data_IF_452862455799
#
_entry.id   IF_452862455799
#
_cell.length_a   1.000
_cell.length_b   1.000
_cell.length_c   1.000
_cell.angle_alpha   90.00
_cell.angle_beta   90.00
_cell.angle_gamma   90.00
#
_symmetry.space_group_name_H-M   'P 1'
#
loop_
_entity.id
_entity.type
_entity.pdbx_description
1 polymer ?
#
# COMPACT_ATOMS: atom_id res chain seq x y z
N UNK A 1 -14.52 -10.66 -10.37
CA UNK A 1 -13.28 -9.74 -9.59
C UNK A 1 -12.84 -9.98 -8.05
N UNK A 2 -14.11 -9.50 -7.22
CA UNK A 2 -13.35 -9.60 -5.83
C UNK A 2 -13.13 -10.78 -4.98
N UNK A 3 -13.93 -11.93 -5.39
CA UNK A 3 -12.48 -13.18 -4.97
C UNK A 3 -11.52 -13.33 -6.00
N UNK A 4 -10.96 -13.01 -6.10
CA UNK A 4 -9.70 -12.69 -6.76
C UNK A 4 -8.91 -11.82 -5.79
N UNK A 5 -9.19 -10.92 -5.73
CA UNK A 5 -8.76 -9.51 -5.16
C UNK A 5 -8.87 -9.86 -3.35
N UNK A 6 -10.09 -10.22 -2.89
CA UNK A 6 -9.71 -10.67 -1.61
C UNK A 6 -8.72 -11.92 -1.36
N UNK A 7 -8.44 -12.82 -2.03
CA UNK A 7 -7.11 -13.89 -2.10
C UNK A 7 -5.84 -13.41 -2.19
N UNK A 8 -5.53 -12.55 -2.99
CA UNK A 8 -4.38 -11.65 -3.35
C UNK A 8 -4.09 -10.54 -2.43
N UNK A 9 -5.34 -9.66 -1.16
CA UNK A 9 -4.78 -9.18 -0.38
C UNK A 9 -4.91 -10.63 0.69
N UNK A 10 -5.35 -11.10 1.14
CA UNK A 10 -5.05 -12.14 2.21
C UNK A 10 -3.71 -12.84 2.26
N UNK A 11 -3.36 -12.97 1.10
CA UNK A 11 -1.48 -13.44 0.43
C UNK A 11 -0.58 -12.40 0.53
N UNK A 12 -1.00 -11.32 0.39
CA UNK A 12 0.34 -10.30 0.22
C UNK A 12 -0.13 -9.39 1.59
N UNK A 13 -1.24 -8.23 1.31
CA UNK A 13 -1.00 -7.54 2.74
C UNK A 13 -1.60 -7.74 3.83
N UNK A 14 -2.38 -9.11 4.28
CA UNK A 14 -2.61 -9.47 5.38
C UNK A 14 -1.64 -10.60 6.33
N UNK A 15 -0.68 -11.62 5.07
CA UNK A 15 0.23 -12.40 5.57
C UNK A 15 1.38 -11.43 6.01
N UNK A 16 1.41 -10.44 5.51
CA UNK A 16 2.82 -9.06 6.15
C UNK A 16 2.57 -8.58 7.82
N UNK A 17 0.86 -8.26 7.70
CA UNK A 17 0.61 -7.77 8.51
C UNK A 17 0.75 -8.49 10.09
N UNK A 18 0.41 -10.29 9.78
CA UNK A 18 0.10 -11.20 10.37
C UNK A 18 1.18 -11.28 10.97
N UNK A 19 2.58 -11.93 10.50
CA UNK A 19 3.47 -12.65 10.30
C UNK A 19 4.61 -11.97 10.24
N UNK A 20 4.34 -10.19 10.97
CA UNK A 20 5.48 -9.54 10.82
C UNK A 20 6.83 -9.39 11.40
N UNK A 21 7.84 -9.02 10.69
CA UNK A 21 9.64 -9.86 11.01
C UNK A 21 9.08 -11.45 10.89
N UNK A 22 8.66 -11.76 10.31
CA UNK A 22 9.06 -13.08 10.29
C UNK A 22 9.20 -13.51 8.76
N UNK A 23 9.92 -14.73 8.61
CA UNK A 23 9.86 -15.76 6.90
C UNK A 23 8.36 -15.47 5.98
N UNK A 24 7.47 -16.10 7.06
CA UNK A 24 6.04 -16.27 6.81
C UNK A 24 5.59 -14.72 6.51
N UNK A 25 6.00 -13.81 6.76
CA UNK A 25 5.30 -12.66 5.73
C UNK A 25 5.67 -13.24 4.09
N UNK A 26 6.40 -13.25 3.57
CA UNK A 26 6.65 -13.63 2.09
C UNK A 26 6.39 -15.02 1.57
N UNK A 27 6.29 -15.84 2.43
CA UNK A 27 5.92 -17.17 1.93
C UNK A 27 5.04 -17.46 0.86
N UNK A 28 4.75 -16.04 0.57
CA UNK A 28 3.08 -16.71 -0.24
C UNK A 28 3.56 -15.73 -1.70
N UNK A 29 4.39 -14.95 -1.25
CA UNK A 29 4.73 -13.64 -1.98
C UNK A 29 4.32 -14.49 -4.29
N UNK A 30 5.41 -15.59 -3.90
CA UNK A 30 5.45 -16.36 -5.75
C UNK A 30 3.83 -15.96 -6.33
N UNK A 31 2.95 -16.88 -5.35
CA UNK A 31 1.22 -17.35 -5.46
C UNK A 31 0.67 -15.89 -5.73
N UNK A 32 1.05 -15.12 -4.68
CA UNK A 32 0.16 -13.59 -4.87
C UNK A 32 0.38 -12.61 -6.12
N UNK A 33 2.27 -13.14 -6.85
CA UNK A 33 2.63 -12.73 -8.05
C UNK A 33 1.92 -13.39 -9.28
N UNK A 34 1.84 -14.45 -9.42
CA UNK A 34 1.24 -15.47 -9.79
C UNK A 34 -0.64 -15.03 -10.40
N UNK A 35 -1.23 -15.02 -9.26
CA UNK A 35 -2.89 -14.58 -9.34
C UNK A 35 -2.61 -13.19 -9.70
N UNK A 36 -2.18 -12.28 -8.97
CA UNK A 36 -2.00 -10.53 -9.73
C UNK A 36 -2.46 -10.65 -11.47
N UNK A 37 -0.88 -11.31 -11.60
CA UNK A 37 -0.94 -11.49 -13.25
C UNK A 37 -1.85 -12.38 -13.95
N UNK A 38 -2.78 -13.25 -13.81
CA UNK A 38 -3.55 -13.58 -13.70
C UNK A 38 -4.33 -12.81 -14.19
N UNK A 39 -4.90 -11.82 -12.92
CA UNK A 39 -6.30 -11.38 -12.53
C UNK A 39 -6.23 -9.98 -13.59
N UNK A 40 -4.62 -9.64 -13.81
CA UNK A 40 -4.44 -8.23 -14.64
C UNK A 40 -4.95 -8.93 -16.25
N UNK A 41 -5.25 -9.71 -16.47
CA UNK A 41 -5.18 -10.47 -17.84
C UNK A 41 -6.87 -10.15 -18.42
N UNK A 42 -7.56 -10.22 -16.90
CA UNK A 42 -9.20 -10.85 -17.50
C UNK A 42 -9.74 -9.16 -17.84
N UNK A 43 -10.52 -9.45 -18.74
CA UNK A 43 -11.43 -8.01 -19.44
C UNK A 43 -12.27 -7.25 -18.36
N UNK A 44 -12.36 -7.79 -17.00
CA UNK A 44 -12.85 -6.99 -15.73
C UNK A 44 -12.26 -6.34 -14.79
N UNK A 45 -10.53 -6.83 -14.98
CA UNK A 45 -9.97 -5.77 -14.36
C UNK A 45 -9.99 -4.13 -14.75
N UNK A 46 -9.80 -3.71 -15.64
CA UNK A 46 -9.86 -2.29 -15.98
C UNK A 46 -11.40 -1.82 -15.06
N UNK A 47 -12.61 -2.43 -15.10
CA UNK A 47 -13.94 -2.06 -14.46
C UNK A 47 -13.78 -1.92 -13.07
N UNK A 48 -12.64 -2.28 -12.48
CA UNK A 48 -12.76 -2.17 -11.14
C UNK A 48 -12.44 -0.77 -10.44
N UNK A 49 -12.29 -0.24 -9.14
CA UNK A 49 -11.77 0.89 -8.48
C UNK A 49 -10.20 0.81 -8.76
N UNK A 50 -9.98 2.22 -9.28
CA UNK A 50 -8.52 2.25 -8.64
C UNK A 50 -7.73 1.74 -7.50
N UNK A 51 -8.29 1.73 -6.51
CA UNK A 51 -8.19 1.29 -5.44
C UNK A 51 -8.05 0.02 -5.41
N UNK A 52 -8.92 -1.30 -5.94
CA UNK A 52 -9.10 -2.59 -6.22
C UNK A 52 -7.71 -2.93 -6.89
N UNK A 53 -7.74 -2.47 -8.13
CA UNK A 53 -6.45 -2.64 -9.20
C UNK A 53 -5.13 -2.01 -8.53
N UNK A 54 -5.20 -1.20 -7.91
CA UNK A 54 -3.55 -1.06 -7.11
C UNK A 54 -3.77 -2.16 -5.72
N UNK A 55 -4.42 -2.24 -5.55
CA UNK A 55 -4.43 -3.66 -4.25
C UNK A 55 -3.77 -4.93 -5.37
N UNK A 56 -4.33 -5.42 -6.79
CA UNK A 56 -3.97 -6.46 -7.38
C UNK A 56 -2.44 -6.30 -7.77
N UNK A 57 -2.23 -4.83 -8.11
CA UNK A 57 -0.78 -4.28 -8.87
C UNK A 57 0.00 -4.84 -7.78
N UNK A 58 -0.10 -4.61 -6.16
CA UNK A 58 0.91 -4.44 -5.38
C UNK A 58 1.77 -6.14 -5.07
N UNK A 59 1.53 -6.89 -5.31
CA UNK A 59 2.51 -7.98 -5.25
C UNK A 59 3.33 -8.30 -6.22
N UNK A 60 3.29 -7.65 -7.42
CA UNK A 60 4.17 -7.30 -8.70
C UNK A 60 5.24 -6.18 -8.18
N UNK A 61 4.96 -5.63 -7.26
CA UNK A 61 6.01 -4.29 -6.50
C UNK A 61 6.36 -5.05 -5.26
N UNK A 62 6.28 -6.23 -5.18
CA UNK A 62 7.29 -6.77 -4.10
C UNK A 62 7.64 -7.99 -4.24
N UNK A 63 7.94 -8.08 -5.53
CA UNK A 63 9.00 -9.49 -6.20
C UNK A 63 10.07 -8.95 -6.22
N UNK A 64 11.25 -10.12 -6.20
CA UNK A 64 12.69 -10.38 -6.01
C UNK A 64 12.64 -10.06 -7.60
N UNK A 65 12.21 -9.91 -8.32
CA UNK A 65 12.61 -9.72 -10.02
C UNK A 65 12.66 -8.88 -10.81
N UNK A 66 13.62 -8.19 -11.52
CA UNK A 66 13.81 -7.33 -12.47
C UNK A 66 12.45 -7.47 -13.46
N UNK A 67 12.44 -8.60 -14.33
CA UNK A 67 11.56 -8.48 -15.07
C UNK A 67 10.31 -8.54 -14.84
N UNK A 68 9.84 -8.28 -13.44
CA UNK A 68 8.48 -8.33 -13.29
C UNK A 68 8.50 -6.85 -12.64
N UNK A 69 9.46 -6.06 -12.15
CA UNK A 69 9.30 -4.78 -12.08
C UNK A 69 9.53 -4.05 -13.47
N UNK A 70 9.73 -4.67 -14.47
CA UNK A 70 9.86 -3.80 -16.04
C UNK A 70 8.39 -3.52 -16.30
N UNK A 71 7.92 -4.82 -16.31
CA UNK A 71 6.28 -4.99 -16.68
C UNK A 71 5.65 -3.98 -15.59
N UNK A 72 5.75 -4.24 -14.52
CA UNK A 72 4.96 -3.40 -13.38
C UNK A 72 4.69 -1.97 -13.79
N UNK A 73 6.19 -1.75 -13.62
CA UNK A 73 5.96 0.24 -14.30
C UNK A 73 5.17 0.67 -14.68
N UNK A 74 4.62 -0.20 -15.92
CA UNK A 74 3.69 1.00 -16.92
C UNK A 74 2.27 0.76 -16.75
N UNK A 75 1.85 -1.21 -15.82
CA UNK A 75 0.84 -1.10 -15.23
C UNK A 75 0.21 -0.14 -14.36
N UNK A 76 1.58 0.06 -13.24
CA UNK A 76 1.04 0.91 -12.68
C UNK A 76 1.01 2.38 -13.01
N UNK A 77 1.65 2.94 -13.73
CA UNK A 77 1.55 4.22 -14.78
C UNK A 77 0.05 4.16 -15.14
N UNK A 78 -0.54 3.42 -15.60
CA UNK A 78 -1.80 2.96 -16.36
C UNK A 78 -2.49 2.88 -15.34
N UNK A 79 -2.44 2.32 -13.97
CA UNK A 79 -4.06 1.60 -13.94
C UNK A 79 -3.76 2.01 -11.67
N UNK A 80 -2.48 2.56 -11.79
CA UNK A 80 -2.60 2.35 -10.56
C UNK A 80 -2.64 4.15 -9.90
N UNK A 81 -3.03 4.45 -8.78
CA UNK A 81 -2.83 5.62 -8.39
C UNK A 81 -1.53 6.31 -8.57
N UNK A 82 -0.91 7.63 -8.62
CA UNK A 82 0.09 8.08 -8.82
C UNK A 82 1.15 8.00 -8.11
N UNK A 83 1.22 8.15 -6.53
CA UNK A 83 1.66 8.34 -6.01
C UNK A 83 2.12 6.58 -5.76
N UNK A 84 1.54 5.64 -6.11
CA UNK A 84 1.65 4.43 -6.35
C UNK A 84 3.20 3.86 -7.53
N UNK A 85 3.44 4.70 -8.55
CA UNK A 85 4.31 4.64 -9.37
C UNK A 85 5.52 5.05 -8.50
N UNK A 86 5.78 6.63 -7.94
CA UNK A 86 6.69 6.70 -7.53
C UNK A 86 7.20 5.37 -6.40
N UNK A 87 6.49 4.90 -5.96
CA UNK A 87 6.87 3.55 -4.98
C UNK A 87 7.44 2.36 -5.78
N UNK A 88 6.90 2.01 -7.11
CA UNK A 88 6.94 1.19 -7.93
C UNK A 88 8.68 1.55 -8.55
N UNK A 89 8.41 2.61 -9.20
CA UNK A 89 10.19 3.62 -9.57
C UNK A 89 11.06 3.03 -8.09
N UNK A 90 10.91 2.96 -7.37
CA UNK A 90 11.76 3.37 -5.80
C UNK A 90 12.14 1.94 -5.64
N UNK A 91 11.12 1.06 -5.70
CA UNK A 91 11.42 -0.87 -5.48
C UNK A 91 12.13 -0.86 -7.00
N UNK A 92 12.05 -0.38 -7.58
CA UNK A 92 12.45 -1.06 -9.05
C UNK A 92 14.24 -0.75 -8.89
N UNK A 93 14.62 0.17 -8.63
CA UNK A 93 15.91 0.54 -7.83
C UNK A 93 16.56 -0.03 -7.02
N UNK A 94 16.05 -0.38 -6.26
CA UNK A 94 16.72 -1.46 -5.09
C UNK A 94 16.51 -2.81 -5.77
N UNK A 95 15.82 -3.30 -6.68
CA UNK A 95 16.20 -4.64 -7.47
C UNK A 95 16.94 -4.80 -8.44
N UNK A 96 17.10 -3.55 -8.95
CA UNK A 96 18.20 -3.33 -10.38
C UNK A 96 19.47 -3.19 -9.73
N UNK A 97 19.80 -2.93 -8.61
CA UNK A 97 20.85 -2.87 -8.04
C UNK A 97 21.46 -3.97 -7.31
N UNK A 98 21.01 -4.36 -6.48
CA UNK A 98 20.66 -5.71 -5.63
C UNK A 98 20.08 -7.14 -5.95
N UNK A 99 19.24 -6.95 -7.16
CA UNK A 99 18.81 -8.13 -7.46
C UNK A 99 17.50 -8.77 -6.17
N UNK A 100 17.76 -8.03 -4.79
CA UNK A 100 16.93 -8.57 -4.15
C UNK A 100 16.33 -7.41 -2.71
N UNK A 101 15.83 -7.21 -1.90
CA UNK A 101 15.31 -6.46 -1.02
C UNK A 101 16.44 -6.82 0.26
N UNK A 102 17.27 -5.88 0.91
CA UNK A 102 18.41 -6.25 1.54
C UNK A 102 17.77 -6.06 2.89
N UNK A 103 16.75 -5.36 3.13
CA UNK A 103 16.12 -4.71 4.18
C UNK A 103 14.90 -6.39 4.83
N UNK A 104 15.21 -7.40 3.75
CA UNK A 104 14.50 -9.22 4.19
C UNK A 104 14.98 -9.55 4.29
N UNK A 105 17.09 -9.55 4.22
CA UNK A 105 18.44 -10.34 4.60
C UNK A 105 18.01 -10.83 6.30
N UNK A 106 17.87 -10.21 7.16
CA UNK A 106 18.23 -10.92 8.57
C UNK A 106 16.75 -12.15 8.77
N UNK A 107 15.42 -10.82 8.39
CA UNK A 107 14.30 -12.04 8.45
C UNK A 107 14.47 -13.29 7.75
N UNK A 108 15.32 -13.14 6.41
CA UNK A 108 14.72 -14.81 5.98
C UNK A 108 16.36 -15.19 5.53
N UNK A 109 17.20 -15.09 6.89
CA UNK A 109 18.80 -15.41 7.13
C UNK A 109 19.54 -15.35 5.96
N UNK A 110 19.73 -14.85 5.51
CA UNK A 110 20.28 -14.20 4.24
C UNK A 110 21.78 -12.97 4.57
N UNK A 111 22.46 -13.51 4.16
CA UNK A 111 23.68 -12.69 4.43
C UNK A 111 23.66 -11.85 3.47
N UNK A 112 24.00 -10.59 4.18
CA UNK A 112 24.14 -9.46 3.62
C UNK A 112 25.73 -9.20 3.18
N UNK A 113 25.79 -8.48 1.83
CA UNK A 113 27.13 -7.64 1.14
C UNK A 113 27.82 -6.62 2.07
N UNK A 114 28.88 -6.14 1.89
CA UNK A 114 28.99 -5.22 2.17
C UNK A 114 28.35 -3.83 1.68
N UNK A 115 28.00 -3.78 0.65
CA UNK A 115 27.31 -2.84 -0.21
C UNK A 115 25.86 -3.15 0.16
N UNK A 116 25.27 -3.92 0.38
CA UNK A 116 24.05 -3.85 1.25
C UNK A 116 24.22 -3.25 2.68
N UNK A 117 24.85 -3.71 3.53
CA UNK A 117 24.95 -3.46 4.52
C UNK A 117 25.09 -1.50 4.72
N UNK A 118 25.90 -1.13 3.55
CA UNK A 118 25.91 0.59 4.08
C UNK A 118 24.69 0.81 3.13
N UNK A 119 24.00 0.28 2.36
CA UNK A 119 22.77 0.72 1.72
C UNK A 119 21.82 0.90 3.05
N UNK A 120 21.47 -0.20 3.41
CA UNK A 120 20.47 -0.39 4.75
C UNK A 120 20.61 0.84 5.66
N UNK A 121 21.59 1.59 5.74
CA UNK A 121 22.56 2.58 6.66
C UNK A 121 21.49 4.12 6.39
N UNK A 122 21.16 3.96 5.08
CA UNK A 122 20.43 5.60 4.47
C UNK A 122 19.39 5.23 4.32
N UNK A 123 18.57 6.44 4.43
CA UNK A 123 17.35 6.76 4.15
C UNK A 123 16.55 6.18 2.69
N UNK A 124 15.30 5.55 3.20
CA UNK A 124 14.38 4.96 2.03
C UNK A 124 15.00 3.46 1.94
N UNK A 125 16.22 2.68 2.35
CA UNK A 125 16.97 1.56 2.53
C UNK A 125 15.55 0.45 2.81
N UNK A 126 14.00 0.64 3.39
CA UNK A 126 13.26 -0.47 3.71
C UNK A 126 11.68 0.53 3.24
N UNK A 127 11.00 -0.13 3.02
CA UNK A 127 9.89 0.41 2.84
C UNK A 127 8.69 -0.45 4.12
N UNK A 128 7.54 0.82 4.90
CA UNK A 128 6.99 0.31 6.02
C UNK A 128 5.85 0.08 5.34
N UNK A 129 5.42 -1.42 5.85
CA UNK A 129 3.92 -1.53 5.80
C UNK A 129 3.09 -0.59 5.89
N UNK A 130 2.62 0.05 4.83
CA UNK A 130 1.32 1.18 4.92
C UNK A 130 1.47 2.27 6.17
N UNK A 131 2.48 3.32 6.43
CA UNK A 131 2.48 4.20 6.75
C UNK A 131 1.33 5.33 6.18
N UNK A 132 0.31 6.28 7.34
CA UNK A 132 -0.91 6.96 7.42
C UNK A 132 -0.54 8.13 6.33
N UNK A 133 0.12 7.83 5.53
CA UNK A 133 0.38 8.81 4.17
C UNK A 133 -0.75 9.01 3.59
N UNK A 134 -1.16 7.53 2.24
CA UNK A 134 -1.80 7.85 1.27
C UNK A 134 -3.41 7.54 1.89
N UNK A 135 -3.67 8.33 3.01
CA UNK A 135 -5.38 7.53 3.58
C UNK A 135 -6.01 8.89 4.05
N UNK A 136 -5.26 10.20 3.55
CA UNK A 136 -5.91 11.29 4.03
C UNK A 136 -6.70 12.09 2.56
N UNK A 137 -7.50 11.74 2.12
CA UNK A 137 -8.70 12.23 1.93
C UNK A 137 -10.16 11.79 2.83
N UNK A 138 -10.20 12.12 3.87
CA UNK A 138 -11.47 12.17 4.48
C UNK A 138 -11.59 13.51 4.75
N UNK A 139 -12.58 14.20 3.45
CA UNK A 139 -13.39 15.13 3.59
C UNK A 139 -13.48 15.72 5.17
N UNK A 140 -13.89 16.84 5.71
CA UNK A 140 -14.71 17.08 6.75
C UNK A 140 -16.03 16.94 6.78
N UNK A 141 -16.85 16.19 6.97
CA UNK A 141 -18.15 15.66 7.11
C UNK A 141 -18.72 15.57 8.79
N UNK A 142 -18.57 16.88 9.47
CA UNK A 142 -18.69 16.72 10.72
C UNK A 142 -19.97 15.87 11.30
N UNK A 143 -20.16 14.51 11.32
CA UNK A 143 -21.13 13.96 11.91
C UNK A 143 -21.15 14.23 13.20
N UNK A 144 -22.27 15.21 13.60
CA UNK A 144 -23.01 15.98 14.74
C UNK A 144 -23.50 14.70 15.44
N UNK A 145 -22.67 14.21 16.86
CA UNK A 145 -23.51 13.73 16.96
C UNK A 145 -24.35 14.18 18.06
N UNK A 146 -25.97 13.76 17.95
CA UNK A 146 -26.96 13.77 18.75
C UNK A 146 -26.30 12.88 20.37
N UNK A 147 -26.82 13.03 21.35
CA UNK A 147 -27.05 12.85 22.49
C UNK A 147 -27.71 13.97 23.63
N UNK A 148 -28.14 13.37 24.49
CA UNK A 148 -29.44 13.47 25.00
C UNK A 148 -29.97 14.44 25.89
N UNK A 149 -31.25 15.45 26.02
CA UNK A 149 -32.14 15.78 26.76
C UNK A 149 -31.43 15.79 28.60
N UNK A 150 -30.75 17.07 29.04
CA UNK A 150 -31.43 17.05 30.85
C UNK A 150 -30.54 19.07 30.47
N UNK A 151 -31.51 19.51 31.48
CA UNK A 151 -31.08 20.65 32.49
C UNK A 151 -30.87 21.76 32.08
N UNK A 152 -31.94 22.72 31.76
CA UNK A 152 -32.36 24.05 32.54
C UNK A 152 -31.08 25.17 32.58
N UNK A 153 -31.28 26.11 32.04
CA UNK A 153 -30.43 27.34 32.45
C UNK A 153 -30.81 28.74 31.51
N UNK A 154 -31.67 29.60 32.42
CA UNK A 154 -31.96 30.41 31.56
C UNK A 154 -30.41 31.79 31.28
N UNK A 155 -30.71 32.54 29.99
CA UNK A 155 -30.54 34.16 30.20
C UNK A 155 -30.27 34.42 28.41
N UNK A 156 -31.10 35.33 28.14
CA UNK A 156 -30.62 36.47 27.29
C UNK A 156 -29.80 36.79 25.98
N UNK A 157 -30.74 37.64 25.38
CA UNK A 157 -30.40 37.88 23.80
C UNK A 157 -29.94 39.14 23.75
N UNK A 158 -29.11 39.18 22.67
CA UNK A 158 -28.75 40.68 22.23
C UNK A 158 -28.46 40.50 20.58
N UNK A 159 -28.66 40.85 20.01
CA UNK A 159 -28.41 41.06 18.68
C UNK A 159 -27.38 41.98 18.11
N UNK A 160 -26.84 41.67 16.59
CA UNK A 160 -26.55 42.09 15.63
C UNK A 160 -25.50 41.62 14.46
N UNK A 161 -25.71 41.25 13.01
CA UNK A 161 -26.29 42.34 11.89
C UNK A 161 -25.61 41.34 10.80
N UNK A 162 -26.28 41.27 9.73
CA UNK A 162 -25.96 40.95 8.90
C UNK A 162 -25.39 42.07 7.80
N UNK A 163 -24.19 42.45 7.15
CA UNK A 163 -24.39 42.96 6.22
C UNK A 163 -23.90 41.84 4.87
N UNK A 164 -23.59 42.17 3.49
CA UNK A 164 -24.16 41.32 2.54
C UNK A 164 -23.02 40.90 1.74
#
# INVERSE_FOLDING_TARGET
MHGRLAEIIVLDQFSRNLHRDSPLAFAQDNMAIALAQEAIKQPEFKNMTVRERHFMLMPLMHSESKVIHEQAVPLFEQFGPEESVDFELKHKVIIDRFGRYPHRNAVLGRESSSEEIEFLTQPGSSFKIWSEKCGRNYSQTRLLVCSPIGAVGKSQRSKKRCFL
#
